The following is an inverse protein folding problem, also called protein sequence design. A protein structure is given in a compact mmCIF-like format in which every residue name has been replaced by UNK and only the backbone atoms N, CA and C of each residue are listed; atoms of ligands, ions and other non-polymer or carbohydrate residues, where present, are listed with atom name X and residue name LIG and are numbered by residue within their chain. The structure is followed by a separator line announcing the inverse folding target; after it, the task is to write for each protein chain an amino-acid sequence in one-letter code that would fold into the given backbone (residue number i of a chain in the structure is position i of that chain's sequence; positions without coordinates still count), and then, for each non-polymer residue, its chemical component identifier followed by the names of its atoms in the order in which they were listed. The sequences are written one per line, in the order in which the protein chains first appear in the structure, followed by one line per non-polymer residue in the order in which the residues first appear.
data_IF_721879682099
#
_entry.id   IF_721879682099
#
_cell.length_a   1.000
_cell.length_b   1.000
_cell.length_c   1.000
_cell.angle_alpha   90.00
_cell.angle_beta   90.00
_cell.angle_gamma   90.00
#
_symmetry.space_group_name_H-M   'P 1'
#
loop_
_entity.id
_entity.type
_entity.pdbx_description
1 polymer ?
#
# COMPACT_ATOMS: atom_id res chain seq x y z
N UNK A 1 82.66 22.70 0.36
CA UNK A 1 82.43 21.17 0.88
C UNK A 1 81.58 21.07 1.84
N UNK A 2 80.36 21.64 2.40
CA UNK A 2 79.70 21.34 3.26
C UNK A 2 78.05 21.30 3.38
N UNK A 3 77.66 21.15 1.51
CA UNK A 3 76.20 21.05 1.67
C UNK A 3 75.97 19.61 1.88
N UNK A 4 76.37 18.60 1.64
CA UNK A 4 75.98 17.15 2.08
C UNK A 4 76.15 16.79 3.76
N UNK A 5 76.91 17.50 4.35
CA UNK A 5 76.65 16.93 5.76
C UNK A 5 75.49 17.62 6.11
N UNK A 6 74.77 18.66 6.14
CA UNK A 6 73.82 19.45 6.54
C UNK A 6 72.44 18.83 6.17
N UNK A 7 72.05 18.19 4.61
CA UNK A 7 71.31 16.91 4.24
C UNK A 7 70.86 15.92 4.94
N UNK A 8 72.45 15.03 5.50
CA UNK A 8 72.37 14.09 6.21
C UNK A 8 71.68 13.94 7.40
N UNK A 9 72.24 15.12 8.21
CA UNK A 9 71.79 15.54 9.57
C UNK A 9 70.28 15.95 9.86
N UNK A 10 69.84 16.30 8.75
CA UNK A 10 68.27 16.92 8.47
C UNK A 10 67.61 15.25 8.32
N UNK A 11 67.89 14.44 7.33
CA UNK A 11 67.03 13.45 7.56
C UNK A 11 67.24 12.12 8.76
N UNK A 12 68.48 12.24 9.33
CA UNK A 12 68.36 11.45 10.59
C UNK A 12 67.55 12.11 11.72
N UNK A 13 66.97 13.38 11.71
CA UNK A 13 66.23 13.87 12.52
C UNK A 13 64.78 13.36 11.94
N UNK A 14 64.55 13.19 10.66
CA UNK A 14 62.94 12.61 10.09
C UNK A 14 62.80 11.63 10.65
N UNK A 15 64.06 10.21 10.92
CA UNK A 15 63.62 9.34 11.16
C UNK A 15 63.12 8.92 12.81
N UNK A 16 63.22 9.73 13.42
CA UNK A 16 63.17 9.42 15.12
C UNK A 16 62.45 9.64 15.76
N UNK A 17 61.21 10.08 14.92
CA UNK A 17 59.40 10.65 15.32
C UNK A 17 58.72 9.16 14.87
N UNK A 18 59.23 8.00 14.60
CA UNK A 18 57.86 7.49 14.36
C UNK A 18 58.04 6.51 15.46
N UNK A 19 58.01 6.49 16.63
CA UNK A 19 57.25 4.90 17.31
C UNK A 19 56.96 5.22 18.64
N UNK A 20 56.02 5.54 18.81
CA UNK A 20 54.95 5.41 20.22
C UNK A 20 54.28 4.78 19.64
N UNK A 21 54.24 3.25 19.84
CA UNK A 21 53.10 2.58 19.75
C UNK A 21 52.32 2.21 21.22
N UNK A 22 51.08 3.58 20.72
CA UNK A 22 50.01 3.73 21.77
C UNK A 22 49.28 2.46 21.63
N UNK A 23 49.77 1.00 22.08
CA UNK A 23 48.55 -0.05 21.84
C UNK A 23 47.41 0.15 23.34
N UNK A 24 46.97 1.14 22.66
CA UNK A 24 45.38 1.22 23.44
C UNK A 24 45.11 0.03 23.91
N UNK A 25 44.44 -0.46 25.24
CA UNK A 25 43.89 -1.45 26.46
C UNK A 25 42.34 -2.25 25.81
N UNK A 26 42.28 -1.86 24.26
CA UNK A 26 41.14 -2.07 23.37
C UNK A 26 40.81 -3.84 23.34
N UNK A 27 42.01 -4.45 23.90
CA UNK A 27 41.88 -5.83 23.51
C UNK A 27 41.26 -7.20 24.52
N UNK A 28 41.22 -6.80 25.26
CA UNK A 28 40.81 -7.11 26.55
C UNK A 28 39.03 -7.35 26.85
N UNK A 29 38.30 -6.08 26.44
CA UNK A 29 36.67 -6.06 26.37
C UNK A 29 36.30 -6.90 25.80
N UNK A 30 36.85 -7.00 24.30
CA UNK A 30 36.64 -7.57 23.43
C UNK A 30 36.50 -8.93 23.41
N UNK A 31 37.61 -9.84 23.82
CA UNK A 31 37.63 -10.92 23.85
C UNK A 31 36.71 -11.37 25.20
N UNK A 32 36.42 -10.68 26.18
CA UNK A 32 35.66 -11.38 27.38
C UNK A 32 33.88 -11.06 26.52
N UNK A 33 33.87 -9.93 25.87
CA UNK A 33 32.52 -9.83 25.24
C UNK A 33 32.45 -10.83 24.27
N UNK A 34 33.24 -11.27 23.72
CA UNK A 34 32.79 -12.57 22.50
C UNK A 34 32.73 -14.07 22.98
N UNK A 35 33.57 -14.16 24.46
CA UNK A 35 33.51 -15.13 25.53
C UNK A 35 32.10 -15.31 25.90
N UNK A 36 31.64 -14.16 26.50
CA UNK A 36 30.27 -14.38 26.89
C UNK A 36 29.15 -14.60 26.05
N UNK A 37 29.14 -13.82 24.59
CA UNK A 37 28.40 -14.17 23.38
C UNK A 37 28.33 -15.62 23.10
N UNK A 38 29.22 -15.98 23.49
CA UNK A 38 29.49 -17.49 22.39
C UNK A 38 29.06 -18.13 23.56
N UNK A 39 28.62 -18.25 24.46
CA UNK A 39 28.05 -18.98 25.59
C UNK A 39 26.50 -18.38 25.88
N UNK A 40 26.06 -17.34 25.94
CA UNK A 40 24.84 -17.01 25.46
C UNK A 40 23.49 -17.22 24.54
N UNK A 41 24.23 -16.92 23.91
CA UNK A 41 23.54 -17.56 22.28
C UNK A 41 23.12 -18.76 22.38
N UNK A 42 23.94 -19.69 22.71
CA UNK A 42 23.20 -21.23 22.49
C UNK A 42 22.23 -21.02 24.15
N UNK A 43 22.27 -20.55 24.94
CA UNK A 43 21.31 -20.16 26.14
C UNK A 43 20.13 -19.87 26.01
N UNK A 44 20.22 -18.34 24.99
CA UNK A 44 19.10 -17.99 24.50
C UNK A 44 18.05 -19.15 23.32
N UNK A 45 18.88 -19.88 22.73
CA UNK A 45 18.54 -20.67 21.76
C UNK A 45 17.72 -21.90 22.73
N UNK A 46 18.31 -22.05 23.88
CA UNK A 46 17.72 -23.30 24.00
C UNK A 46 16.65 -22.92 25.26
N UNK A 47 16.86 -21.40 26.07
CA UNK A 47 15.38 -20.46 26.81
C UNK A 47 14.11 -20.31 25.58
N UNK A 48 14.41 -20.30 24.40
CA UNK A 48 13.45 -20.14 22.85
C UNK A 48 12.95 -21.49 22.93
N UNK A 49 13.76 -22.73 22.83
CA UNK A 49 13.01 -23.83 22.59
C UNK A 49 12.20 -24.56 23.95
N UNK A 50 12.86 -24.18 25.29
CA UNK A 50 12.06 -24.42 26.22
C UNK A 50 10.86 -23.63 26.11
N UNK A 51 10.56 -22.20 26.01
CA UNK A 51 9.36 -21.74 25.61
C UNK A 51 8.78 -21.97 24.82
N UNK A 52 8.45 -22.46 23.75
CA UNK A 52 8.14 -23.36 22.27
C UNK A 52 7.33 -25.10 22.84
N UNK A 53 8.09 -25.21 23.69
CA UNK A 53 7.82 -26.37 24.41
C UNK A 53 6.91 -26.48 25.12
N UNK A 54 6.87 -25.38 26.14
CA UNK A 54 6.22 -25.48 26.91
C UNK A 54 4.54 -24.26 26.69
N UNK A 55 4.93 -24.14 25.50
CA UNK A 55 3.70 -23.26 24.86
C UNK A 55 2.32 -24.22 25.24
N UNK A 56 1.42 -24.28 25.20
CA UNK A 56 0.22 -25.02 25.62
C UNK A 56 -0.68 -25.12 24.04
N UNK A 57 -0.28 -26.41 23.71
CA UNK A 57 -1.11 -26.66 22.42
C UNK A 57 -2.49 -26.41 22.74
N UNK A 58 -3.55 -25.46 22.66
CA UNK A 58 -4.55 -25.07 22.42
C UNK A 58 -5.03 -25.83 21.38
N UNK A 59 -4.79 -26.73 21.43
CA UNK A 59 -6.15 -27.74 20.54
C UNK A 59 -7.47 -28.03 21.21
N UNK A 60 -7.87 -27.06 20.64
CA UNK A 60 -9.43 -27.18 21.01
C UNK A 60 -10.12 -28.62 20.52
N UNK A 61 -10.14 -29.66 20.97
CA UNK A 61 -10.39 -30.46 20.75
C UNK A 61 -12.33 -30.63 20.25
N UNK A 62 -12.01 -30.30 18.64
CA UNK A 62 -13.59 -30.06 18.30
C UNK A 62 -14.21 -31.39 19.09
N UNK A 63 -15.59 -30.83 20.01
CA UNK A 63 -16.22 -32.30 20.61
C UNK A 63 -17.29 -32.21 20.00
N UNK A 64 -18.29 -33.03 19.31
CA UNK A 64 -19.39 -33.09 18.20
C UNK A 64 -20.40 -33.34 19.19
N UNK A 65 -20.05 -33.09 19.81
CA UNK A 65 -21.98 -33.53 20.97
C UNK A 65 -22.03 -32.31 21.80
N UNK A 66 -22.02 -30.96 21.81
CA UNK A 66 -22.27 -29.63 22.37
C UNK A 66 -22.72 -29.30 21.40
N UNK A 67 -23.11 -29.22 20.01
CA UNK A 67 -23.82 -28.70 18.76
C UNK A 67 -25.43 -28.90 19.14
N UNK A 68 -25.66 -30.05 19.34
CA UNK A 68 -26.85 -30.57 19.51
C UNK A 68 -28.05 -29.91 20.81
N UNK A 69 -27.65 -29.33 21.57
CA UNK A 69 -28.28 -28.45 22.46
C UNK A 69 -28.90 -27.26 22.63
N UNK A 70 -27.97 -26.31 22.13
CA UNK A 70 -28.51 -25.16 21.51
C UNK A 70 -29.48 -24.69 20.40
N UNK A 71 -29.97 -25.69 19.42
CA UNK A 71 -30.69 -25.40 18.58
C UNK A 71 -32.33 -25.93 18.85
N UNK A 72 -33.17 -25.21 19.96
CA UNK A 72 -34.51 -24.92 20.42
C UNK A 72 -34.18 -23.45 21.28
N UNK A 73 -34.62 -22.62 20.16
CA UNK A 73 -35.28 -21.28 20.47
C UNK A 73 -34.25 -19.81 19.44
N UNK A 74 -35.03 -19.68 18.04
CA UNK A 74 -35.32 -19.01 18.19
C UNK A 74 -35.29 -18.71 16.69
N UNK A 75 -36.45 -18.29 16.08
CA UNK A 75 -36.84 -17.87 14.67
C UNK A 75 -36.28 -16.89 14.07
N UNK A 76 -35.26 -17.17 13.12
CA UNK A 76 -34.52 -15.75 12.54
C UNK A 76 -34.40 -16.55 10.95
N UNK A 77 -35.00 -15.44 10.17
CA UNK A 77 -35.16 -15.01 8.89
C UNK A 77 -33.60 -15.98 7.88
N UNK A 78 -33.71 -16.47 6.87
CA UNK A 78 -32.48 -16.92 6.46
C UNK A 78 -31.85 -15.85 5.63
N UNK A 79 -30.64 -15.01 6.53
CA UNK A 79 -29.72 -14.12 5.70
C UNK A 79 -28.63 -14.84 5.24
N UNK A 80 -28.32 -14.63 4.44
CA UNK A 80 -27.73 -15.09 3.04
C UNK A 80 -26.37 -15.54 3.92
N UNK A 81 -26.36 -16.87 4.20
CA UNK A 81 -24.86 -17.79 4.96
C UNK A 81 -24.34 -17.42 3.07
N UNK A 82 -23.21 -16.47 3.70
CA UNK A 82 -21.73 -16.21 2.85
C UNK A 82 -21.23 -17.59 3.59
N UNK A 83 -20.47 -18.56 2.15
CA UNK A 83 -19.58 -19.01 2.40
C UNK A 83 -18.56 -18.77 3.18
N UNK A 84 -18.20 -19.46 4.31
CA UNK A 84 -17.65 -18.81 5.60
C UNK A 84 -15.89 -19.72 4.67
N UNK A 85 -16.06 -20.94 4.47
CA UNK A 85 -14.98 -21.54 4.33
C UNK A 85 -13.80 -21.24 3.02
N UNK A 86 -14.26 -20.39 2.62
CA UNK A 86 -12.77 -19.58 1.47
C UNK A 86 -11.87 -19.05 1.97
N UNK A 87 -12.29 -18.06 2.96
CA UNK A 87 -11.48 -16.68 3.66
C UNK A 87 -10.08 -16.86 3.98
N UNK A 88 -9.38 -16.24 3.12
CA UNK A 88 -7.63 -17.03 3.53
C UNK A 88 -7.38 -15.84 4.95
N UNK A 89 -7.76 -14.55 4.16
CA UNK A 89 -7.49 -13.28 5.05
C UNK A 89 -8.65 -12.48 4.64
N UNK A 90 -8.60 -12.06 6.22
CA UNK A 90 -9.50 -10.73 5.72
C UNK A 90 -9.03 -9.61 7.25
N UNK A 91 -8.95 -8.00 6.56
CA UNK A 91 -8.48 -7.36 7.42
C UNK A 91 -9.43 -6.07 7.28
N UNK A 92 -9.92 -5.36 8.14
CA UNK A 92 -10.77 -4.80 8.42
C UNK A 92 -9.96 -3.32 8.72
N UNK A 93 -10.58 -2.35 8.38
CA UNK A 93 -9.70 -0.98 7.75
C UNK A 93 -8.35 -1.28 7.03
N UNK A 94 -8.62 -2.15 6.03
CA UNK A 94 -7.45 -1.99 5.30
C UNK A 94 -6.97 -0.72 4.53
N UNK A 95 -5.54 -0.56 4.49
CA UNK A 95 -4.90 0.94 3.70
C UNK A 95 -3.78 -0.02 3.15
N UNK A 96 -3.58 0.56 1.68
CA UNK A 96 -2.92 0.32 0.79
C UNK A 96 -2.10 0.67 -0.13
N UNK A 97 -0.78 1.11 -0.27
CA UNK A 97 -0.28 2.41 -0.57
C UNK A 97 0.94 1.98 -1.22
N UNK A 98 1.08 2.64 -2.52
CA UNK A 98 1.87 2.46 -3.65
C UNK A 98 2.12 3.57 -4.82
N UNK A 99 2.90 3.22 -5.85
CA UNK A 99 3.16 4.27 -6.39
C UNK A 99 3.12 4.34 -8.22
N UNK A 100 2.42 4.91 -9.05
CA UNK A 100 2.75 4.68 -10.19
C UNK A 100 3.99 4.66 -10.69
N UNK A 101 4.14 3.93 -11.97
CA UNK A 101 5.47 4.11 -13.09
C UNK A 101 5.76 5.15 -13.28
N UNK A 102 5.05 6.32 -13.14
CA UNK A 102 5.57 7.74 -13.19
C UNK A 102 6.44 7.76 -11.37
N UNK A 103 6.40 7.13 -10.69
CA UNK A 103 6.50 7.49 -9.28
C UNK A 103 5.17 8.18 -8.47
N UNK A 104 4.30 8.73 -8.84
CA UNK A 104 3.18 10.02 -8.22
C UNK A 104 2.45 8.29 -7.30
N UNK A 105 2.53 9.18 -5.99
CA UNK A 105 1.93 8.34 -5.14
C UNK A 105 0.36 7.85 -4.82
N UNK A 106 -0.14 6.93 -4.29
CA UNK A 106 -1.41 6.86 -4.55
C UNK A 106 -1.94 6.07 -3.07
N UNK A 107 -2.93 6.51 -2.60
CA UNK A 107 -3.41 5.19 -1.46
C UNK A 107 -4.76 4.53 -1.26
N UNK A 108 -4.93 3.49 -1.14
CA UNK A 108 -6.29 2.93 -1.29
C UNK A 108 -6.31 2.56 0.00
N UNK A 109 -7.99 2.82 0.49
CA UNK A 109 -8.48 2.62 2.08
C UNK A 109 -9.46 1.66 1.67
N UNK A 110 -10.19 0.52 2.40
CA UNK A 110 -11.15 0.15 2.38
C UNK A 110 -11.57 -0.27 4.15
N UNK A 111 -12.93 -0.35 4.09
CA UNK A 111 -13.65 -0.83 5.52
C UNK A 111 -13.25 -2.14 5.35
N UNK A 112 -13.06 -3.24 4.25
CA UNK A 112 -13.15 -4.45 4.57
C UNK A 112 -12.14 -4.48 3.37
N UNK A 113 -10.94 -5.66 3.23
CA UNK A 113 -10.76 -6.19 2.61
C UNK A 113 -10.52 -7.98 2.28
N UNK A 114 -10.94 -8.38 1.65
CA UNK A 114 -10.85 -9.73 2.00
C UNK A 114 -10.10 -10.74 0.54
N UNK A 115 -9.36 -11.37 0.59
CA UNK A 115 -8.20 -12.29 0.23
C UNK A 115 -9.11 -13.74 0.07
N UNK A 116 -9.29 -13.96 -1.17
CA UNK A 116 -9.63 -15.60 -1.16
C UNK A 116 -8.47 -16.94 -1.50
N UNK A 117 -8.30 -18.13 -0.72
CA UNK A 117 -7.04 -18.83 -0.71
C UNK A 117 -7.18 -19.22 -2.08
N UNK A 118 -7.86 -18.96 -2.76
CA UNK A 118 -8.04 -20.01 -4.11
C UNK A 118 -7.68 -18.59 -5.18
N UNK A 119 -7.04 -17.59 -4.65
CA UNK A 119 -7.40 -16.30 -5.68
C UNK A 119 -6.26 -15.33 -5.09
N UNK A 120 -4.74 -15.73 -4.56
CA UNK A 120 -4.25 -14.96 -3.53
C UNK A 120 -3.71 -13.30 -4.33
N UNK A 121 -4.13 -13.15 -5.41
CA UNK A 121 -3.85 -12.27 -6.11
C UNK A 121 -4.75 -11.24 -5.98
N UNK A 122 -5.95 -11.48 -5.98
CA UNK A 122 -7.22 -11.01 -5.94
C UNK A 122 -7.60 -10.42 -4.42
N UNK A 123 -7.62 -9.15 -4.31
CA UNK A 123 -8.53 -8.47 -2.78
C UNK A 123 -9.50 -7.70 -2.95
N UNK A 124 -10.81 -8.23 -2.82
CA UNK A 124 -11.55 -7.99 -2.52
C UNK A 124 -12.17 -6.94 -1.49
N UNK A 125 -12.61 -5.76 -1.94
CA UNK A 125 -12.56 -4.41 -1.12
C UNK A 125 -14.24 -3.95 -1.24
N UNK A 126 -14.58 -3.41 0.14
CA UNK A 126 -15.44 -3.21 0.53
C UNK A 126 -15.68 -1.69 1.02
N UNK A 127 -16.00 -0.66 0.58
CA UNK A 127 -16.00 0.66 0.78
C UNK A 127 -15.16 1.41 1.07
N UNK A 128 -14.97 1.73 -0.35
CA UNK A 128 -13.31 2.23 -0.62
C UNK A 128 -13.12 3.91 -1.32
N UNK A 129 -12.30 4.19 -0.59
CA UNK A 129 -11.73 5.47 -0.26
C UNK A 129 -10.40 5.40 -1.08
N UNK A 130 -9.98 6.11 -2.36
CA UNK A 130 -8.85 6.28 -3.00
C UNK A 130 -8.09 7.63 -2.89
N UNK A 131 -7.06 8.05 -3.05
CA UNK A 131 -6.23 9.29 -3.05
C UNK A 131 -5.51 8.96 -3.86
N UNK A 132 -5.06 9.70 -5.30
CA UNK A 132 -3.99 9.77 -6.88
C UNK A 132 -3.24 11.01 -5.80
N UNK A 133 -2.26 11.27 -5.89
CA UNK A 133 -1.32 12.58 -5.69
C UNK A 133 -1.49 12.72 -7.09
N UNK A 134 -1.91 13.69 -7.39
CA UNK A 134 -1.50 14.31 -8.82
C UNK A 134 -0.89 15.96 -8.92
N UNK A 135 0.38 16.56 -9.24
CA UNK A 135 0.31 17.59 -9.80
C UNK A 135 -0.33 19.08 -9.58
N UNK A 136 -1.64 18.79 -9.84
CA UNK A 136 -2.71 20.33 -9.89
C UNK A 136 -3.19 19.85 -8.49
N UNK A 137 -4.04 18.42 -8.35
CA UNK A 137 -4.63 18.55 -6.98
C UNK A 137 -4.99 17.63 -6.63
N UNK A 138 -5.08 16.72 -5.70
CA UNK A 138 -5.33 15.41 -5.60
C UNK A 138 -6.41 14.75 -6.01
N UNK A 139 -6.85 13.95 -6.85
CA UNK A 139 -7.65 12.71 -7.09
C UNK A 139 -8.45 12.07 -5.74
N UNK A 140 -9.70 12.04 -5.42
CA UNK A 140 -10.34 11.71 -4.92
C UNK A 140 -10.94 10.35 -5.05
N UNK A 141 -11.14 9.24 -4.96
CA UNK A 141 -11.61 8.51 -5.85
C UNK A 141 -12.74 7.29 -4.45
N UNK A 142 -14.08 7.02 -4.93
CA UNK A 142 -15.00 6.22 -3.73
C UNK A 142 -15.79 5.58 -4.41
N UNK A 143 -16.07 4.38 -4.11
CA UNK A 143 -16.91 3.16 -4.27
C UNK A 143 -17.59 2.26 -3.09
N UNK A 144 -18.27 1.63 -3.19
CA UNK A 144 -19.15 0.52 -2.65
C UNK A 144 -18.66 -0.46 -2.55
N UNK A 145 -17.93 -0.94 -3.78
CA UNK A 145 -17.15 -2.49 -4.14
C UNK A 145 -16.20 -2.15 -4.85
N UNK A 146 -15.22 -3.44 -4.67
CA UNK A 146 -14.16 -3.03 -5.82
C UNK A 146 -12.98 -4.90 -5.14
N UNK A 147 -12.30 -4.93 -6.96
CA UNK A 147 -11.49 -5.79 -6.49
C UNK A 147 -10.12 -5.39 -6.86
N UNK A 148 -9.02 -5.41 -6.09
CA UNK A 148 -7.98 -4.76 -6.43
C UNK A 148 -7.03 -6.47 -6.84
N UNK A 149 -6.05 -6.14 -8.14
CA UNK A 149 -5.13 -7.10 -8.61
C UNK A 149 -3.71 -6.71 -8.31
N UNK A 150 -3.33 -7.19 -7.08
CA UNK A 150 -1.72 -6.90 -6.74
C UNK A 150 -0.93 -6.89 -7.62
N UNK A 151 -0.68 -8.10 -8.30
CA UNK A 151 0.47 -8.16 -9.35
C UNK A 151 -0.01 -7.08 -10.46
N UNK A 152 -0.48 -7.21 -10.90
CA UNK A 152 -0.55 -5.62 -11.91
C UNK A 152 -1.14 -4.13 -11.47
N UNK A 153 -1.62 -4.76 -10.43
CA UNK A 153 -1.90 -3.02 -10.21
C UNK A 153 -3.42 -2.62 -10.47
N UNK A 154 -4.23 -3.72 -10.87
CA UNK A 154 -5.04 -3.26 -11.59
C UNK A 154 -6.32 -2.99 -10.36
N UNK A 155 -7.27 -2.17 -10.48
CA UNK A 155 -8.52 -1.73 -9.80
C UNK A 155 -9.45 -1.73 -10.44
N UNK A 156 -10.87 -2.50 -10.10
CA UNK A 156 -11.99 -2.76 -10.79
C UNK A 156 -12.97 -2.20 -9.48
N UNK A 157 -13.74 -1.33 -10.21
CA UNK A 157 -14.56 -0.51 -8.96
C UNK A 157 -15.74 -0.98 -9.80
N UNK A 158 -17.18 -0.73 -9.15
CA UNK A 158 -18.76 -1.26 -9.16
C UNK A 158 -19.48 -0.51 -8.32
N UNK A 159 -20.27 -0.13 -8.24
CA UNK A 159 -21.52 0.64 -7.55
C UNK A 159 -21.18 2.01 -6.81
N UNK A 160 -21.89 2.75 -6.98
CA UNK A 160 -21.63 4.46 -6.85
C UNK A 160 -20.44 5.01 -6.52
N UNK A 161 -19.77 4.42 -7.94
CA UNK A 161 -17.92 5.27 -8.24
C UNK A 161 -18.13 6.83 -8.65
N UNK A 162 -17.20 7.44 -7.39
CA UNK A 162 -17.43 8.65 -7.73
C UNK A 162 -15.90 9.11 -7.79
N UNK A 163 -15.08 10.01 -9.12
CA UNK A 163 -13.91 10.20 -8.75
C UNK A 163 -14.24 12.30 -8.42
N UNK A 164 -13.55 12.63 -7.92
CA UNK A 164 -13.57 14.04 -7.60
C UNK A 164 -12.01 14.58 -7.28
N UNK A 165 -11.40 16.02 -8.23
CA UNK A 165 -10.79 16.95 -8.06
C UNK A 165 -11.45 18.17 -7.53
N UNK A 166 -10.56 18.94 -6.70
CA UNK A 166 -10.84 20.10 -6.43
C UNK A 166 -10.22 20.87 -7.39
N UNK A 167 -11.44 22.30 -7.73
CA UNK A 167 -11.13 22.65 -8.87
C UNK A 167 -11.37 22.64 -10.26
N UNK A 168 -11.52 21.20 -10.73
CA UNK A 168 -12.23 20.57 -11.47
C UNK A 168 -13.71 20.04 -11.29
N UNK A 169 -14.34 19.48 -10.57
CA UNK A 169 -15.50 19.14 -10.32
C UNK A 169 -15.84 17.10 -9.83
N UNK A 170 -16.43 16.59 -10.10
CA UNK A 170 -16.61 15.32 -9.82
C UNK A 170 -17.41 14.56 -11.09
N UNK A 171 -17.14 13.37 -10.96
CA UNK A 171 -17.31 12.07 -12.44
C UNK A 171 -18.38 11.28 -11.51
N UNK A 172 -19.15 10.96 -11.65
CA UNK A 172 -20.65 9.50 -10.90
C UNK A 172 -20.34 8.45 -12.19
N UNK A 173 -20.10 7.16 -11.58
CA UNK A 173 -20.45 6.13 -12.95
C UNK A 173 -20.63 5.11 -12.18
N UNK A 174 -21.26 3.52 -11.79
CA UNK A 174 -21.26 3.01 -12.35
C UNK A 174 -20.59 1.78 -11.71
N UNK A 175 -19.00 1.69 -12.72
CA UNK A 175 -18.23 1.47 -13.03
C UNK A 175 -17.37 1.94 -13.15
N UNK A 176 -15.65 1.72 -12.63
CA UNK A 176 -14.43 1.74 -13.37
C UNK A 176 -13.54 1.04 -13.38
N UNK A 177 -12.57 0.99 -14.38
CA UNK A 177 -11.34 0.09 -14.13
C UNK A 177 -10.18 0.96 -14.35
N UNK A 178 -9.51 0.71 -13.33
CA UNK A 178 -8.03 1.06 -13.29
C UNK A 178 -7.12 0.84 -13.41
N UNK A 179 -5.84 0.85 -14.05
CA UNK A 179 -4.52 0.56 -13.98
C UNK A 179 -3.93 1.89 -13.81
N UNK A 180 -3.47 0.89 -12.25
CA UNK A 180 -2.70 2.16 -11.32
C UNK A 180 -1.15 2.52 -11.75
N UNK A 181 -0.81 1.57 -12.27
CA UNK A 181 1.10 1.34 -12.72
C UNK A 181 1.03 2.87 -13.94
N UNK A 182 -0.39 2.70 -15.18
CA UNK A 182 -0.05 3.56 -16.14
C UNK A 182 -0.87 5.05 -15.80
N UNK A 183 -1.84 5.23 -14.33
CA UNK A 183 -2.22 6.12 -14.26
C UNK A 183 -3.47 6.25 -15.28
N UNK A 184 -3.82 5.34 -15.88
CA UNK A 184 -5.13 5.26 -16.61
C UNK A 184 -6.56 4.52 -16.11
N UNK A 185 -7.74 5.49 -16.61
CA UNK A 185 -8.75 4.14 -16.24
C UNK A 185 -10.09 4.59 -17.09
N UNK A 186 -10.66 3.53 -17.33
CA UNK A 186 -12.50 3.49 -18.09
C UNK A 186 -13.37 3.44 -17.29
N UNK A 187 -14.51 4.00 -17.64
CA UNK A 187 -15.69 3.43 -17.82
C UNK A 187 -16.19 3.17 -18.48
N UNK A 188 -16.99 1.51 -18.83
CA UNK A 188 -17.12 1.23 -19.76
C UNK A 188 -19.16 1.82 -19.77
N UNK A 189 -19.53 2.03 -18.73
CA UNK A 189 -21.00 2.67 -18.36
C UNK A 189 -21.16 4.21 -18.95
N UNK A 190 -22.55 4.28 -18.25
CA UNK A 190 -22.74 5.92 -19.10
C UNK A 190 -21.90 6.47 -17.74
N UNK A 191 -21.79 7.77 -17.77
CA UNK A 191 -21.07 9.09 -16.81
C UNK A 191 -21.54 10.10 -16.74
N UNK A 192 -21.96 10.80 -16.12
CA UNK A 192 -22.23 12.11 -15.45
C UNK A 192 -21.40 12.80 -14.23
N UNK A 193 -20.78 13.93 -15.18
CA UNK A 193 -19.73 15.11 -14.36
C UNK A 193 -20.59 16.31 -13.98
N UNK A 194 -20.36 16.68 -12.69
CA UNK A 194 -20.26 18.11 -12.20
C UNK A 194 -19.55 18.98 -12.43
N UNK A 195 -19.06 19.99 -12.61
CA UNK A 195 -18.29 21.04 -12.36
C UNK A 195 -18.58 22.71 -12.33
N UNK A 196 -17.32 23.07 -12.35
CA UNK A 196 -17.44 24.49 -12.00
C UNK A 196 -18.52 25.31 -13.12
N UNK A 197 -18.15 24.94 -14.56
CA UNK A 197 -18.26 25.41 -15.59
C UNK A 197 -19.81 24.80 -16.15
N UNK A 198 -20.02 23.19 -15.69
CA UNK A 198 -20.99 22.75 -15.79
C UNK A 198 -20.91 21.34 -16.01
N UNK A 199 -22.07 20.87 -16.83
CA UNK A 199 -22.39 19.19 -16.44
C UNK A 199 -22.30 18.39 -17.73
N UNK A 200 -21.90 17.43 -17.61
CA UNK A 200 -21.72 16.33 -18.84
C UNK A 200 -21.87 15.06 -18.61
N UNK A 201 -22.62 14.51 -19.37
CA UNK A 201 -23.27 12.97 -19.67
C UNK A 201 -22.73 12.59 -20.96
N UNK A 202 -22.35 11.46 -20.76
CA UNK A 202 -21.68 10.78 -21.91
C UNK A 202 -21.90 9.00 -21.71
N UNK A 203 -21.83 8.28 -22.98
CA UNK A 203 -21.72 6.75 -22.62
C UNK A 203 -20.70 6.02 -21.85
N UNK A 204 -19.65 6.66 -22.19
CA UNK A 204 -18.25 6.25 -21.37
C UNK A 204 -17.31 7.42 -21.36
N UNK A 205 -16.24 6.59 -21.25
CA UNK A 205 -15.35 7.77 -20.45
C UNK A 205 -13.91 6.91 -20.03
N UNK A 206 -12.48 7.87 -20.86
CA UNK A 206 -11.31 7.49 -20.57
C UNK A 206 -10.57 8.01 -19.80
N UNK A 207 -9.93 8.15 -18.94
CA UNK A 207 -9.31 8.88 -18.08
C UNK A 207 -7.37 8.77 -18.47
N UNK A 208 -6.63 9.77 -19.16
CA UNK A 208 -5.60 9.36 -19.34
C UNK A 208 -4.19 10.53 -18.64
N UNK A 209 -3.47 10.36 -18.29
CA UNK A 209 -2.23 11.10 -17.65
C UNK A 209 -2.90 11.39 -16.41
N UNK A 210 -3.03 10.15 -15.39
CA UNK A 210 -3.44 10.45 -14.30
C UNK A 210 -4.58 11.49 -13.68
N UNK A 211 -5.51 11.39 -14.73
CA UNK A 211 -6.53 12.39 -14.76
C UNK A 211 -6.76 14.00 -15.23
N UNK A 212 -5.37 14.08 -15.81
CA UNK A 212 -4.97 15.12 -16.26
C UNK A 212 -5.83 15.39 -18.12
N UNK A 213 -6.16 14.20 -18.47
CA UNK A 213 -7.19 14.07 -19.77
C UNK A 213 -8.10 13.42 -19.20
N UNK A 214 -9.28 13.93 -19.79
CA UNK A 214 -10.93 13.43 -19.74
C UNK A 214 -10.70 13.18 -21.50
N UNK A 215 -10.90 11.91 -22.02
CA UNK A 215 -12.11 11.91 -22.92
C UNK A 215 -13.09 10.85 -23.20
N UNK A 216 -14.58 11.34 -23.04
CA UNK A 216 -15.88 11.71 -23.25
C UNK A 216 -16.54 10.68 -24.78
N UNK A 217 -17.00 9.44 -24.62
CA UNK A 217 -17.24 8.61 -25.70
C UNK A 217 -18.62 8.51 -25.94
N UNK A 218 -19.41 8.41 -26.85
CA UNK A 218 -20.50 8.40 -27.36
C UNK A 218 -21.04 9.42 -27.70
N UNK A 219 -22.41 9.36 -27.57
CA UNK A 219 -23.13 10.89 -27.28
C UNK A 219 -23.15 11.12 -26.39
N UNK A 220 -22.05 12.79 -26.26
CA UNK A 220 -22.26 13.37 -25.36
C UNK A 220 -22.75 14.77 -24.92
N UNK A 221 -23.48 14.93 -23.93
CA UNK A 221 -24.37 16.59 -24.18
C UNK A 221 -23.45 17.20 -22.59
N UNK A 222 -23.31 17.90 -22.98
CA UNK A 222 -22.84 19.14 -21.82
C UNK A 222 -23.55 20.98 -21.88
N UNK A 223 -23.78 20.83 -20.85
CA UNK A 223 -24.55 21.65 -20.62
C UNK A 223 -23.52 22.85 -19.78
N UNK A 224 -23.57 23.85 -20.71
CA UNK A 224 -22.73 25.12 -19.38
C UNK A 224 -23.27 26.14 -18.78
N UNK A 225 -23.19 26.31 -17.61
CA UNK A 225 -23.49 27.57 -17.06
C UNK A 225 -22.81 29.27 -17.68
N UNK A 226 -24.33 29.96 -17.57
CA UNK A 226 -24.51 31.04 -18.28
C UNK A 226 -23.03 31.86 -17.59
N UNK A 227 -22.29 32.30 -17.96
CA UNK A 227 -20.78 33.18 -17.80
C UNK A 227 -19.41 32.96 -18.24
N UNK A 228 -19.63 31.85 -19.18
CA UNK A 228 -18.27 31.11 -20.11
C UNK A 228 -18.31 32.41 -21.95
N UNK A 229 -17.82 33.37 -21.26
CA UNK A 229 -17.55 34.42 -22.82
C UNK A 229 -16.40 34.84 -22.87
N UNK A 230 -15.36 34.13 -22.59
CA UNK A 230 -14.03 34.17 -23.06
C UNK A 230 -13.27 33.13 -23.43
N UNK A 231 -13.78 32.26 -24.38
CA UNK A 231 -13.11 31.45 -25.40
C UNK A 231 -12.92 31.91 -26.79
N UNK A 232 -11.80 33.13 -27.08
CA UNK A 232 -11.90 33.44 -28.38
C UNK A 232 -11.12 34.91 -28.53
N UNK A 233 -10.21 35.09 -28.36
CA UNK A 233 -9.52 36.36 -28.90
C UNK A 233 -8.09 35.88 -28.72
#
# INVERSE_FOLDING_TARGET
MDFDQEKADRLDRLGRTATTHNTSHMGERYTVFVKVMRIFLPLCALGILAVLMAWPDDRRTYDPREEAEHQKNEGITPSKKIEEEQVENELISADFSSKTRSGVPYTLTAARAIQKKEQPDLIYLETLDGVLQSSSAPVTLKADEGTYHQENQFLTLNQNVTISQSGRGTMYMQSLEADLQNGEAISPLPVRGEGIDGTIEAQSMTLKNQGDTIIFHGPAHLVMQEGFSSWGK
#
